data_IF_329735262662
#
_entry.id   IF_329735262662
#
_cell.length_a   1.000
_cell.length_b   1.000
_cell.length_c   1.000
_cell.angle_alpha   90.00
_cell.angle_beta   90.00
_cell.angle_gamma   90.00
#
_symmetry.space_group_name_H-M   'P 1'
#
loop_
_entity.id
_entity.type
_entity.pdbx_description
1 polymer ?
#
# COMPACT_ATOMS: atom_id res chain seq x y z
N UNK A 1 8.50 9.97 11.52
CA UNK A 1 8.03 8.87 10.16
C UNK A 1 8.65 7.87 9.74
N UNK A 2 7.79 6.95 8.90
CA UNK A 2 8.46 5.51 8.29
C UNK A 2 9.48 5.84 7.26
N UNK A 3 10.66 4.95 7.23
CA UNK A 3 10.89 5.22 6.28
C UNK A 3 10.37 3.99 4.94
N UNK A 4 10.24 4.26 3.55
CA UNK A 4 9.63 3.71 2.51
C UNK A 4 10.20 2.95 1.34
N UNK A 5 9.79 1.87 0.53
CA UNK A 5 10.13 1.94 -0.49
C UNK A 5 8.65 1.08 -1.12
N UNK A 6 9.00 1.23 -2.57
CA UNK A 6 8.19 0.44 -3.53
C UNK A 6 8.50 -1.07 -3.74
N UNK A 7 8.12 -2.15 -4.04
CA UNK A 7 8.01 -3.47 -4.69
C UNK A 7 8.36 -2.73 -6.58
N UNK A 8 9.26 -3.79 -7.19
CA UNK A 8 9.45 -3.25 -7.96
C UNK A 8 8.00 -3.63 -8.89
N UNK A 9 7.10 -4.46 -8.57
CA UNK A 9 6.12 -4.78 -9.09
C UNK A 9 5.09 -3.31 -9.34
N UNK A 10 5.00 -2.80 -7.95
CA UNK A 10 4.32 -2.10 -7.61
C UNK A 10 5.12 -0.71 -8.85
N UNK A 11 6.21 -0.11 -8.42
CA UNK A 11 7.12 0.66 -9.01
C UNK A 11 6.51 0.76 -11.31
N UNK A 12 6.63 -0.68 -11.36
CA UNK A 12 5.87 -1.04 -12.76
C UNK A 12 4.53 -0.56 -13.11
N UNK A 13 3.41 -0.87 -12.03
CA UNK A 13 1.83 0.23 -12.18
C UNK A 13 2.09 1.22 -12.09
N UNK A 14 2.57 2.04 -10.92
CA UNK A 14 2.51 3.46 -11.16
C UNK A 14 3.29 3.82 -12.44
N UNK A 15 4.11 3.43 -12.88
CA UNK A 15 5.02 4.19 -14.02
C UNK A 15 3.85 3.84 -15.14
N UNK A 16 3.20 2.74 -15.30
CA UNK A 16 1.79 2.66 -16.38
C UNK A 16 1.21 3.44 -15.82
N UNK A 17 -0.25 3.61 -14.65
CA UNK A 17 -0.67 4.91 -14.32
C UNK A 17 -0.23 6.04 -14.68
N UNK A 18 0.80 6.73 -14.56
CA UNK A 18 1.25 7.83 -14.46
C UNK A 18 1.37 7.95 -16.57
N UNK A 19 1.25 7.28 -17.32
CA UNK A 19 0.77 7.58 -18.15
C UNK A 19 -0.91 7.25 -18.82
N UNK A 20 -1.22 6.76 -18.00
CA UNK A 20 -2.96 7.34 -17.98
C UNK A 20 -3.58 7.82 -17.23
N UNK A 21 -3.58 7.92 -15.62
CA UNK A 21 -4.39 8.24 -14.87
C UNK A 21 -3.63 8.32 -13.90
N UNK A 22 -3.21 9.71 -14.33
CA UNK A 22 -2.18 10.72 -13.45
C UNK A 22 -2.49 11.02 -11.90
N UNK A 23 -4.04 11.49 -11.90
CA UNK A 23 -4.91 11.57 -10.82
C UNK A 23 -4.80 10.42 -9.76
N UNK A 24 -5.25 9.02 -10.30
CA UNK A 24 -4.45 8.07 -8.79
C UNK A 24 -3.46 8.25 -8.46
N UNK A 25 -2.08 8.36 -9.99
CA UNK A 25 -1.37 8.23 -8.84
C UNK A 25 -0.96 9.32 -7.85
N UNK A 26 -2.00 10.46 -8.03
CA UNK A 26 -1.53 11.63 -6.88
C UNK A 26 -2.67 10.58 -5.84
N UNK A 27 -3.65 10.37 -5.48
CA UNK A 27 -4.25 9.00 -4.70
C UNK A 27 -3.35 8.58 -3.85
N UNK A 28 -2.44 7.30 -4.58
CA UNK A 28 -2.09 6.75 -4.29
C UNK A 28 -0.86 7.57 -3.40
N UNK A 29 -0.21 8.51 -4.18
CA UNK A 29 0.96 9.05 -3.29
C UNK A 29 0.27 9.82 -1.84
N UNK A 30 -0.78 10.56 -1.66
CA UNK A 30 -1.19 11.12 -0.80
C UNK A 30 -1.50 9.93 0.32
N UNK A 31 -2.45 8.15 0.04
CA UNK A 31 -2.05 7.91 0.84
C UNK A 31 -0.95 7.31 1.65
N UNK A 32 0.13 6.56 0.89
CA UNK A 32 1.61 6.53 1.13
C UNK A 32 1.86 7.58 2.24
N UNK A 33 1.63 8.89 2.45
CA UNK A 33 1.96 9.86 2.74
C UNK A 33 1.74 9.59 3.99
N UNK A 34 0.28 9.53 4.07
CA UNK A 34 -0.78 9.22 5.17
C UNK A 34 0.06 8.20 6.10
N UNK A 35 0.00 7.29 5.60
CA UNK A 35 0.85 5.62 6.09
C UNK A 35 2.07 5.91 6.75
N UNK A 36 3.03 6.75 5.30
CA UNK A 36 4.11 6.95 6.85
C UNK A 36 4.30 7.75 7.85
N UNK A 37 3.72 8.74 7.82
CA UNK A 37 3.43 9.65 8.85
C UNK A 37 2.81 9.40 9.94
N UNK A 38 2.10 8.27 9.72
CA UNK A 38 1.10 7.47 11.28
C UNK A 38 2.25 7.20 12.18
N UNK A 39 2.06 6.94 13.63
CA UNK A 39 2.72 6.28 14.79
C UNK A 39 2.86 5.03 14.65
N UNK A 40 3.47 4.35 15.58
CA UNK A 40 3.29 2.82 15.40
C UNK A 40 1.92 2.36 15.84
N UNK A 41 0.86 3.07 17.05
CA UNK A 41 -0.16 2.47 17.31
C UNK A 41 -0.95 2.85 15.91
N UNK A 42 -0.82 3.71 15.54
CA UNK A 42 -1.77 4.22 14.14
C UNK A 42 -1.45 3.42 13.25
N UNK A 43 0.06 2.85 12.43
CA UNK A 43 -0.29 2.00 11.64
C UNK A 43 -0.68 0.86 12.18
N UNK A 44 -0.59 0.22 13.50
CA UNK A 44 -0.69 -1.43 13.41
C UNK A 44 -1.98 -1.57 13.28
N UNK A 45 -2.73 -0.56 13.60
CA UNK A 45 -4.63 -0.72 13.51
C UNK A 45 -4.91 -0.52 11.79
N UNK A 46 -4.20 -0.79 11.55
CA UNK A 46 -4.62 -1.45 9.46
C UNK A 46 -4.45 -2.26 9.47
N UNK A 47 -5.75 -2.98 9.09
CA UNK A 47 -6.12 -4.44 8.77
C UNK A 47 -5.13 -5.44 8.16
N UNK A 48 -4.64 -6.63 8.23
CA UNK A 48 -4.33 -7.42 7.52
C UNK A 48 -4.99 -8.40 6.77
N UNK A 49 -4.61 -9.00 5.18
CA UNK A 49 -4.98 -9.94 4.61
C UNK A 49 -5.05 -11.21 5.64
N UNK A 50 -5.84 -12.19 4.94
CA UNK A 50 -6.34 -13.46 5.46
C UNK A 50 -4.59 -14.60 4.98
N UNK A 51 -4.54 -15.73 5.76
CA UNK A 51 -4.24 -16.86 5.56
C UNK A 51 -2.30 -16.59 5.44
N UNK A 52 -2.08 -16.95 4.33
CA UNK A 52 -0.30 -17.21 3.87
C UNK A 52 -0.21 -15.40 3.50
N UNK A 53 -1.23 -14.24 3.30
CA UNK A 53 -1.06 -13.29 3.01
C UNK A 53 -0.95 -12.62 4.45
N UNK A 54 -1.17 -12.45 5.49
CA UNK A 54 -0.86 -12.00 6.77
C UNK A 54 -0.26 -11.42 7.46
N UNK A 55 1.04 -11.41 6.73
CA UNK A 55 2.01 -10.36 6.73
C UNK A 55 1.45 -8.63 6.36
N UNK A 56 0.79 -8.82 5.37
CA UNK A 56 0.69 -8.16 4.27
C UNK A 56 -0.84 -6.78 4.64
N UNK A 57 -0.57 -5.82 5.20
CA UNK A 57 -1.78 -4.94 5.43
C UNK A 57 -2.28 -4.46 4.29
N UNK A 58 -3.32 -3.74 4.57
CA UNK A 58 -3.99 -3.14 3.22
C UNK A 58 -5.12 -1.96 3.39
N UNK A 59 -5.50 -1.30 2.80
CA UNK A 59 -6.16 0.11 2.52
C UNK A 59 -6.91 0.45 1.79
N UNK A 60 -7.81 0.39 1.86
CA UNK A 60 -8.72 1.24 0.04
C UNK A 60 -8.60 2.07 0.11
N UNK A 61 -8.24 2.66 -1.04
CA UNK A 61 -7.74 3.71 -2.07
C UNK A 61 -8.74 3.97 -2.84
N UNK A 62 -9.72 4.95 -3.01
CA UNK A 62 -10.63 4.98 -3.96
C UNK A 62 -11.68 3.90 -3.45
N UNK A 63 -12.36 3.68 -4.50
CA UNK A 63 -13.50 2.78 -4.02
C UNK A 63 -13.43 1.27 -4.05
N UNK A 64 -12.21 1.51 -5.34
CA UNK A 64 -12.57 -0.04 -5.50
C UNK A 64 -11.26 -0.68 -5.85
N UNK A 65 -10.05 0.04 -5.28
CA UNK A 65 -9.08 0.11 -5.01
C UNK A 65 -8.83 0.13 -3.71
N UNK A 66 -7.37 -1.27 -3.77
CA UNK A 66 -6.87 -1.73 -2.59
C UNK A 66 -5.03 -1.59 -2.59
N UNK A 67 -4.14 -0.97 -2.02
CA UNK A 67 -3.37 -0.71 -1.40
C UNK A 67 -3.00 -1.71 -0.13
N UNK A 68 -1.86 -2.90 -0.59
CA UNK A 68 -1.10 -3.46 0.22
C UNK A 68 0.26 -3.41 0.49
N UNK A 69 0.53 -3.53 1.88
CA UNK A 69 1.90 -2.95 2.51
C UNK A 69 2.88 -3.66 3.44
N UNK A 70 3.40 -3.81 3.58
CA UNK A 70 4.34 -4.50 4.60
C UNK A 70 4.83 -3.84 5.98
N UNK A 71 4.77 -3.96 7.23
CA UNK A 71 5.09 -3.12 8.02
C UNK A 71 6.12 -4.16 8.62
N UNK A 72 7.41 -3.37 8.72
CA UNK A 72 8.85 -3.80 9.98
C UNK A 72 8.93 -2.41 11.32
N UNK A 73 8.39 -2.68 12.38
CA UNK A 73 8.28 -2.23 13.18
C UNK A 73 9.66 -1.39 14.12
N UNK A 74 11.03 -3.08 13.65
CA UNK A 74 11.60 -2.86 14.36
C UNK A 74 12.74 -1.59 13.63
N UNK A 75 12.68 -1.71 12.07
CA UNK A 75 13.21 -0.83 11.31
C UNK A 75 12.59 0.56 11.13
N UNK A 76 11.40 0.43 11.54
CA UNK A 76 10.40 1.70 10.92
C UNK A 76 10.22 2.27 9.60
N UNK A 77 10.03 0.49 9.19
CA UNK A 77 10.42 0.48 7.14
C UNK A 77 9.03 -0.13 6.95
N UNK A 78 8.70 0.86 6.15
CA UNK A 78 7.38 0.16 4.81
C UNK A 78 7.72 -0.46 3.78
N UNK A 79 6.89 -1.45 3.47
CA UNK A 79 7.28 -1.67 1.89
C UNK A 79 5.18 -1.42 1.08
N UNK A 80 5.41 -1.13 0.48
CA UNK A 80 4.72 -0.79 -0.34
C UNK A 80 4.99 -2.07 -1.38
N UNK A 81 3.69 -3.24 -1.89
CA UNK A 81 3.84 -4.42 -2.32
C UNK A 81 2.99 -4.12 -3.73
N UNK A 82 1.91 -3.93 -3.55
CA UNK A 82 0.97 -3.75 -4.58
C UNK A 82 -0.20 -2.59 -4.58
N UNK A 83 -0.89 -2.69 -5.65
CA UNK A 83 -2.16 -1.71 -5.65
C UNK A 83 -2.86 -2.16 -6.95
N UNK A 84 -4.22 -2.88 -6.86
CA UNK A 84 -4.83 -3.87 -7.27
C UNK A 84 -6.48 -3.39 -7.29
N UNK A 85 -6.92 -3.83 -8.02
CA UNK A 85 -9.07 -3.95 -7.89
C UNK A 85 -8.63 -4.54 -6.50
N UNK A 86 -10.12 -4.11 -5.64
CA UNK A 86 -10.20 -5.00 -4.74
C UNK A 86 -10.59 -6.42 -4.71
N UNK A 87 -11.10 -7.08 -5.96
CA UNK A 87 -11.29 -8.45 -6.07
C UNK A 87 -10.24 -9.08 -6.60
N UNK A 88 -8.99 -8.66 -7.26
CA UNK A 88 -7.85 -9.17 -7.17
C UNK A 88 -7.08 -9.47 -6.16
N UNK A 89 -6.69 -8.96 -5.59
CA UNK A 89 -6.24 -8.81 -4.09
C UNK A 89 -6.77 -10.02 -3.65
N UNK A 90 -7.73 -9.78 -3.27
CA UNK A 90 -9.17 -10.72 -2.53
C UNK A 90 -8.82 -12.25 -3.07
N UNK A 91 -8.96 -11.65 -4.04
CA UNK A 91 -8.96 -13.64 -5.30
C UNK A 91 -7.74 -14.00 -4.70
N UNK A 92 -6.48 -14.24 -4.05
CA UNK A 92 -5.28 -14.28 -4.51
C UNK A 92 -5.64 -15.63 -3.48
#
# INVERSE_FOLDING_TARGET
MFEFDFSDELKTKIALLLKRDKKRVEIINKKVREIISSDEAAISRYKNLRRELKHLKRVHVDRNFVLTFQVDLEKKFVLFVDFDHHDRIYSR
#
